data_IF_567209430250
#
_entry.id   IF_567209430250
#
_cell.length_a   1.000
_cell.length_b   1.000
_cell.length_c   1.000
_cell.angle_alpha   90.00
_cell.angle_beta   90.00
_cell.angle_gamma   90.00
#
_symmetry.space_group_name_H-M   'P 1'
#
loop_
_entity.id
_entity.type
_entity.pdbx_description
1 polymer ?
#
# COMPACT_ATOMS: atom_id res chain seq x y z
N UNK A 1 7.89 11.03 10.89
CA UNK A 1 9.79 10.98 10.20
C UNK A 1 9.78 10.96 9.45
N UNK A 2 8.82 10.58 7.74
CA UNK A 2 9.02 10.89 6.65
C UNK A 2 8.76 12.29 6.02
N UNK A 3 8.28 12.74 6.51
CA UNK A 3 8.13 14.43 6.43
C UNK A 3 9.02 15.29 7.01
N UNK A 4 9.96 14.55 8.19
CA UNK A 4 11.17 15.30 8.77
C UNK A 4 12.26 14.65 7.98
N UNK A 5 12.50 14.26 6.89
CA UNK A 5 13.56 13.51 6.48
C UNK A 5 14.31 12.50 6.67
N UNK A 6 13.89 12.07 7.96
CA UNK A 6 14.79 11.13 9.00
C UNK A 6 14.39 9.75 8.38
N UNK A 7 14.07 9.39 6.84
CA UNK A 7 13.37 8.26 6.78
C UNK A 7 13.11 8.41 5.06
N UNK A 8 13.67 7.11 4.36
CA UNK A 8 13.01 7.47 3.27
C UNK A 8 11.70 6.48 3.02
N UNK A 9 10.80 7.00 2.13
CA UNK A 9 9.63 6.45 1.46
C UNK A 9 9.44 5.22 1.21
N UNK A 10 10.12 4.15 1.55
CA UNK A 10 10.32 2.58 1.00
C UNK A 10 8.93 1.90 0.75
N UNK A 11 7.92 2.41 1.12
CA UNK A 11 6.66 1.79 1.01
C UNK A 11 6.05 2.80 -0.38
N UNK A 12 6.39 3.65 -0.59
CA UNK A 12 6.40 3.97 -2.04
C UNK A 12 7.03 3.24 -3.24
N UNK A 13 7.99 3.11 -2.90
CA UNK A 13 9.12 2.45 -3.91
C UNK A 13 8.52 0.60 -3.86
N UNK A 14 8.39 0.52 -2.78
CA UNK A 14 7.66 -1.26 -2.25
C UNK A 14 6.63 -1.52 -3.52
N UNK A 15 5.52 -0.57 -2.74
CA UNK A 15 4.32 -0.47 -3.59
C UNK A 15 4.16 -0.58 -4.92
N UNK A 16 5.05 0.63 -5.35
CA UNK A 16 5.01 1.59 -6.80
C UNK A 16 5.75 -0.07 -7.61
N UNK A 17 6.58 -0.38 -7.33
CA UNK A 17 7.33 -1.64 -8.20
C UNK A 17 6.45 -2.74 -7.91
N UNK A 18 5.87 -3.42 -7.19
CA UNK A 18 4.88 -4.35 -7.21
C UNK A 18 3.75 -4.12 -7.96
N UNK A 19 2.98 -3.21 -7.94
CA UNK A 19 1.69 -2.95 -8.50
C UNK A 19 2.36 -2.89 -10.44
N UNK A 20 3.57 -2.41 -10.44
CA UNK A 20 3.96 -1.90 -12.25
C UNK A 20 4.30 -3.68 -12.71
N UNK A 21 4.90 -4.39 -11.49
CA UNK A 21 4.71 -5.72 -12.09
C UNK A 21 3.64 -6.51 -12.46
N UNK A 22 2.18 -5.92 -12.15
CA UNK A 22 1.23 -6.10 -12.16
C UNK A 22 0.55 -5.05 -13.38
N UNK A 23 1.29 -4.19 -14.00
CA UNK A 23 0.33 -3.24 -15.15
C UNK A 23 -0.26 -1.99 -14.50
N UNK A 24 -0.17 -1.83 -12.97
CA UNK A 24 -0.31 -0.45 -11.98
C UNK A 24 0.12 0.28 -12.13
N UNK A 25 0.14 1.40 -12.52
CA UNK A 25 0.85 2.52 -12.22
C UNK A 25 -0.07 3.56 -10.81
N UNK A 26 0.72 3.66 -10.00
CA UNK A 26 -0.03 4.57 -8.72
C UNK A 26 -0.25 6.03 -9.42
N UNK A 27 -1.69 6.54 -9.24
CA UNK A 27 -2.02 7.91 -9.68
C UNK A 27 -1.16 9.35 -9.02
N UNK A 28 -1.46 8.92 -7.55
CA UNK A 28 -0.76 9.71 -6.74
C UNK A 28 0.00 9.00 -5.36
N UNK A 29 0.77 9.52 -4.71
CA UNK A 29 1.33 9.06 -3.59
C UNK A 29 1.25 10.37 -2.35
N UNK A 30 0.38 10.26 -1.46
CA UNK A 30 0.55 11.62 -0.44
C UNK A 30 1.63 10.76 0.76
N UNK A 31 2.65 11.90 1.40
CA UNK A 31 2.96 11.51 3.06
C UNK A 31 2.49 12.96 3.96
N UNK A 32 1.52 12.39 4.17
CA UNK A 32 0.83 13.46 5.65
C UNK A 32 1.28 12.91 7.11
N UNK A 33 0.94 14.41 7.65
CA UNK A 33 1.00 14.34 8.93
C UNK A 33 -0.27 13.36 9.92
N UNK A 34 0.59 12.77 10.96
CA UNK A 34 -0.88 11.69 11.63
C UNK A 34 -1.73 12.99 12.44
N UNK A 35 -2.71 13.51 11.48
CA UNK A 35 -3.39 14.63 12.06
C UNK A 35 -5.15 14.28 11.47
N UNK A 36 -5.94 14.42 12.36
CA UNK A 36 -7.40 13.76 11.29
C UNK A 36 -7.65 14.51 10.41
N UNK A 37 -7.41 15.95 10.40
CA UNK A 37 -7.92 16.77 9.88
C UNK A 37 -7.07 16.48 8.26
N UNK A 38 -5.99 16.28 8.09
CA UNK A 38 -5.13 16.09 6.79
C UNK A 38 -5.29 14.42 6.34
N UNK A 39 -5.15 13.97 7.13
CA UNK A 39 -5.43 12.05 6.75
C UNK A 39 -7.01 12.05 6.41
N UNK A 40 -8.29 12.71 6.80
CA UNK A 40 -9.27 13.00 6.39
C UNK A 40 -9.44 13.81 4.53
N UNK A 41 -8.85 14.67 4.74
CA UNK A 41 -8.75 15.75 3.36
C UNK A 41 -7.89 14.13 2.31
N UNK A 42 -6.78 14.20 2.41
CA UNK A 42 -6.21 13.10 1.71
C UNK A 42 -6.39 12.26 0.94
N UNK A 43 -7.55 11.41 2.36
CA UNK A 43 -8.09 10.04 1.93
C UNK A 43 -9.21 10.35 0.99
N UNK A 44 -10.59 11.65 1.51
CA UNK A 44 -11.41 11.50 0.80
C UNK A 44 -10.97 12.29 -0.78
N UNK A 45 -10.16 13.35 -0.88
CA UNK A 45 -9.47 13.27 -2.03
C UNK A 45 -8.89 12.38 -3.18
N UNK A 46 -8.24 11.08 -2.46
CA UNK A 46 -7.89 9.82 -2.76
C UNK A 46 -8.98 8.74 -3.52
N UNK A 47 -9.72 9.04 -2.36
CA UNK A 47 -11.34 8.04 -2.48
C UNK A 47 -12.14 8.58 -3.57
N UNK A 48 -12.07 9.55 -4.10
CA UNK A 48 -13.21 10.46 -4.93
C UNK A 48 -12.34 10.27 -6.41
N UNK A 49 -11.19 9.79 -6.45
CA UNK A 49 -10.51 10.18 -7.96
C UNK A 49 -10.11 8.66 -7.90
N UNK A 50 -10.25 7.50 -7.23
CA UNK A 50 -9.59 6.31 -7.57
C UNK A 50 -10.59 4.98 -7.35
N UNK A 51 -10.74 4.00 -7.78
CA UNK A 51 -11.19 2.63 -7.52
C UNK A 51 -9.95 1.78 -6.55
N UNK A 52 -9.16 1.69 -6.45
CA UNK A 52 -8.21 1.40 -5.18
C UNK A 52 -7.04 2.30 -4.37
N UNK A 53 -7.13 2.64 -3.35
CA UNK A 53 -6.66 3.59 -1.99
C UNK A 53 -5.64 2.53 -1.54
N UNK A 54 -4.68 2.80 -1.12
CA UNK A 54 -3.54 1.76 0.04
C UNK A 54 -3.13 3.18 0.55
N UNK A 55 -3.32 3.17 2.10
CA UNK A 55 -2.64 3.15 3.03
C UNK A 55 -1.98 2.79 3.62
N UNK A 56 -0.81 3.38 4.17
CA UNK A 56 0.44 2.39 5.20
C UNK A 56 0.49 3.13 6.47
N UNK A 57 0.59 2.44 7.62
CA UNK A 57 1.12 3.54 9.43
C UNK A 57 -0.41 3.78 9.57
N UNK A 58 -0.19 4.21 10.87
CA UNK A 58 -1.83 5.17 11.99
C UNK A 58 -2.72 3.68 12.28
N UNK A 59 -1.82 2.53 12.10
CA UNK A 59 -2.84 1.39 12.33
C UNK A 59 -2.67 1.03 14.27
N UNK A 60 -1.61 1.40 14.75
CA UNK A 60 -0.65 0.64 16.20
C UNK A 60 -1.83 1.21 17.27
N UNK A 61 -1.20 0.91 18.10
CA UNK A 61 -2.31 1.50 19.48
C UNK A 61 -1.95 2.40 20.11
N UNK A 62 -1.05 3.65 19.91
CA UNK A 62 -1.08 4.96 20.06
C UNK A 62 -1.53 6.02 20.07
N UNK A 63 -1.42 7.25 20.61
CA UNK A 63 -2.42 8.43 20.25
C UNK A 63 -2.44 8.85 19.09
N UNK A 64 -0.80 8.64 18.37
CA UNK A 64 -1.19 9.36 17.09
C UNK A 64 -1.55 8.76 15.82
N UNK A 65 -1.70 6.73 16.37
CA UNK A 65 -2.10 6.54 15.61
C UNK A 65 -4.02 6.52 14.85
N UNK A 66 -3.86 7.29 14.31
CA UNK A 66 -5.56 7.78 14.00
C UNK A 66 -6.04 7.41 12.40
N UNK A 67 -5.30 6.70 11.83
CA UNK A 67 -5.53 6.59 10.34
C UNK A 67 -7.51 5.54 10.25
N UNK A 68 -7.24 4.94 11.23
CA UNK A 68 -8.24 3.69 11.08
C UNK A 68 -9.64 4.59 11.22
N UNK A 69 -9.75 5.55 12.82
CA UNK A 69 -10.76 5.98 13.01
C UNK A 69 -11.43 7.26 12.14
N UNK A 70 -10.14 7.84 11.77
CA UNK A 70 -10.35 8.79 10.63
C UNK A 70 -11.02 8.70 9.64
N UNK A 71 -10.44 7.43 8.39
CA UNK A 71 -10.75 6.92 7.44
C UNK A 71 -12.32 5.99 7.70
N UNK A 72 -12.73 5.75 8.76
CA UNK A 72 -13.90 4.81 9.00
C UNK A 72 -15.14 5.93 9.36
N UNK A 73 -14.90 7.01 10.12
CA UNK A 73 -15.59 8.31 10.22
C UNK A 73 -16.02 9.07 8.82
N UNK A 74 -14.91 8.99 7.90
CA UNK A 74 -14.93 9.70 6.55
C UNK A 74 -15.69 8.50 5.28
N UNK A 75 -16.29 7.48 5.74
CA UNK A 75 -16.96 6.64 5.25
C UNK A 75 -17.88 6.15 5.70
N UNK A 76 -18.48 6.66 6.81
CA UNK A 76 -19.30 6.47 7.31
C UNK A 76 -19.71 5.50 8.02
N UNK A 77 -18.76 4.74 8.75
CA UNK A 77 -18.22 3.40 8.74
C UNK A 77 -18.36 3.35 10.45
N UNK A 78 -19.40 2.35 11.09
CA UNK A 78 -19.47 2.56 12.53
C UNK A 78 -17.88 1.41 12.77
N UNK A 79 -16.96 2.18 14.35
CA UNK A 79 -15.80 0.91 14.12
C UNK A 79 -17.04 -0.25 15.37
N UNK A 80 -16.50 -1.52 14.86
CA UNK A 80 -16.89 -2.94 16.04
C UNK A 80 -15.72 -3.59 16.37
N UNK A 81 -15.66 -3.85 17.53
CA UNK A 81 -14.71 -4.89 18.23
C UNK A 81 -14.77 -5.99 18.12
N UNK A 82 -13.57 -6.44 17.25
CA UNK A 82 -13.46 -7.93 16.91
C UNK A 82 -12.67 -8.80 18.15
N UNK A 83 -13.56 -9.94 18.43
CA UNK A 83 -12.67 -10.99 19.64
C UNK A 83 -11.72 -11.13 18.73
N UNK A 84 -11.40 -11.31 17.75
CA UNK A 84 -10.64 -12.03 17.16
C UNK A 84 -9.06 -11.68 16.60
N UNK A 85 -9.42 -10.57 16.37
CA UNK A 85 -7.86 -9.25 16.22
C UNK A 85 -7.71 -9.27 18.17
N UNK A 86 -8.01 -9.07 19.12
CA UNK A 86 -7.47 -9.21 20.55
C UNK A 86 -6.94 -10.46 20.61
N UNK A 87 -7.75 -11.68 20.65
CA UNK A 87 -6.97 -12.93 20.82
C UNK A 87 -5.77 -13.20 20.12
N UNK A 88 -5.60 -12.70 18.11
CA UNK A 88 -4.66 -12.84 18.25
C UNK A 88 -3.58 -11.62 18.30
N UNK A 89 -3.51 -10.67 19.06
CA UNK A 89 -2.71 -9.83 20.08
C UNK A 89 -2.27 -10.48 21.37
N UNK A 90 -3.19 -11.21 22.42
CA UNK A 90 -3.21 -11.75 23.64
C UNK A 90 -2.02 -12.82 22.87
N UNK A 91 -2.23 -13.87 22.13
CA UNK A 91 -1.62 -14.62 21.77
C UNK A 91 -0.18 -14.62 21.57
N UNK A 92 0.22 -13.14 20.79
CA UNK A 92 1.24 -12.66 20.31
C UNK A 92 2.18 -12.30 21.42
N UNK A 93 1.24 -11.70 22.44
CA UNK A 93 1.96 -10.92 23.55
C UNK A 93 2.66 -12.18 24.58
N UNK A 94 1.30 -13.33 24.61
CA UNK A 94 1.69 -14.58 25.34
C UNK A 94 3.02 -15.03 24.53
N UNK A 95 3.61 -15.30 23.70
CA UNK A 95 4.57 -15.72 22.98
C UNK A 95 5.86 -14.67 22.86
N UNK A 96 5.45 -13.48 23.57
CA UNK A 96 7.20 -12.84 24.15
C UNK A 96 7.26 -12.54 25.71
N UNK A 97 6.49 -13.88 26.30
CA UNK A 97 6.36 -13.81 27.91
C UNK A 97 5.90 -12.65 28.77
N UNK A 98 5.35 -11.56 27.77
CA UNK A 98 4.51 -10.32 28.12
C UNK A 98 3.23 -10.34 28.07
N UNK A 99 2.31 -9.59 29.20
CA UNK A 99 1.08 -9.35 29.38
C UNK A 99 0.58 -8.17 28.24
N UNK A 100 -0.38 -8.08 27.73
CA UNK A 100 -0.86 -7.22 26.65
C UNK A 100 -1.34 -5.69 27.39
N UNK A 101 -0.45 -4.86 26.71
CA UNK A 101 -1.08 -3.80 27.66
C UNK A 101 -2.16 -2.64 27.11
N UNK A 102 -3.06 -2.51 27.91
CA UNK A 102 -4.55 -2.16 27.30
C UNK A 102 -5.03 -1.30 26.44
N UNK A 103 -3.53 -0.36 26.53
CA UNK A 103 -3.81 0.10 24.69
C UNK A 103 -4.09 -0.69 23.61
N UNK A 104 -3.29 -2.05 23.23
CA UNK A 104 -3.69 -2.21 22.28
C UNK A 104 -5.11 -2.97 22.01
N UNK A 105 -6.20 -2.48 23.53
CA UNK A 105 -7.41 -3.07 22.76
C UNK A 105 -8.00 -2.30 21.72
N UNK A 106 -7.24 -1.02 21.56
CA UNK A 106 -7.66 0.29 20.19
C UNK A 106 -7.39 -0.63 18.79
N UNK A 107 -6.59 -1.60 19.18
CA UNK A 107 -6.27 -2.36 17.60
C UNK A 107 -6.90 -3.26 17.58
N UNK A 108 -8.40 -3.63 18.52
CA UNK A 108 -9.06 -4.70 17.97
C UNK A 108 -10.18 -3.89 17.42
N UNK A 109 -10.71 -2.65 17.37
CA UNK A 109 -11.42 -1.99 16.68
C UNK A 109 -11.44 -2.18 14.95
N UNK A 110 -12.51 -2.23 14.39
CA UNK A 110 -12.05 -2.13 13.05
C UNK A 110 -13.64 -1.72 12.16
N UNK A 111 -13.81 -0.98 10.93
CA UNK A 111 -14.79 -0.51 10.69
C UNK A 111 -15.46 -1.93 10.09
N UNK A 112 -17.23 -1.43 10.27
CA UNK A 112 -17.81 -3.16 10.74
C UNK A 112 -18.34 -3.89 9.52
N UNK A 113 -17.58 -3.03 8.06
CA UNK A 113 -18.24 -3.59 6.90
C UNK A 113 -16.25 -4.08 6.54
N UNK A 114 -15.11 -3.36 7.11
CA UNK A 114 -14.21 -4.28 6.59
C UNK A 114 -13.66 -5.72 7.00
N UNK A 115 -13.19 -6.60 5.98
CA UNK A 115 -12.65 -8.07 6.67
C UNK A 115 -10.83 -7.73 7.33
N UNK A 116 -10.40 -8.22 7.91
CA UNK A 116 -9.18 -8.35 8.41
C UNK A 116 -8.17 -9.40 8.12
N UNK A 117 -6.83 -8.28 7.36
CA UNK A 117 -6.29 -8.91 6.91
C UNK A 117 -4.90 -9.33 8.47
N UNK A 118 -4.65 -10.50 8.45
CA UNK A 118 -3.84 -11.16 9.37
C UNK A 118 -2.38 -10.99 9.04
N UNK A 119 -1.94 -10.69 10.56
CA UNK A 119 -0.64 -9.83 10.23
C UNK A 119 0.14 -10.62 11.34
N UNK A 120 1.30 -11.90 11.04
CA UNK A 120 1.47 -12.42 11.58
C UNK A 120 2.94 -11.93 12.19
N UNK A 121 3.48 -10.56 11.71
CA UNK A 121 4.74 -10.23 12.12
C UNK A 121 4.36 -9.14 13.18
N UNK A 122 3.26 -8.62 13.00
CA UNK A 122 3.08 -7.57 14.28
C UNK A 122 1.53 -7.89 14.96
N UNK A 123 1.32 -6.45 15.75
CA UNK A 123 0.04 -6.80 16.38
C UNK A 123 -1.18 -5.88 15.91
N UNK A 124 -0.45 -5.07 14.95
CA UNK A 124 -1.65 -4.52 13.69
C UNK A 124 -2.27 -4.93 12.80
N UNK A 125 -3.43 -5.63 12.60
CA UNK A 125 -3.80 -5.64 11.41
C UNK A 125 -3.92 -5.73 10.11
N UNK A 126 -3.72 -5.59 9.42
CA UNK A 126 -4.48 -4.86 8.00
C UNK A 126 -5.53 -4.87 7.64
N UNK A 127 -6.63 -4.04 7.14
CA UNK A 127 -7.73 -3.86 6.79
C UNK A 127 -7.91 -3.81 5.54
N UNK A 128 -9.07 -4.38 5.12
CA UNK A 128 -9.68 -4.21 3.33
C UNK A 128 -11.12 -4.06 3.60
N UNK A 129 -11.78 -3.29 2.74
CA UNK A 129 -13.06 -2.65 2.66
C UNK A 129 -13.18 -2.69 1.35
N UNK A 130 -14.22 -2.97 0.67
CA UNK A 130 -14.65 -2.58 -0.19
C UNK A 130 -16.23 -1.87 0.05
N UNK A 131 -16.43 -0.90 -0.76
CA UNK A 131 -17.59 -0.12 -0.46
C UNK A 131 -17.97 1.07 -1.92
N UNK A 132 -19.29 0.72 -2.56
CA UNK A 132 -19.37 0.97 -3.91
C UNK A 132 -18.78 1.08 -5.20
N UNK A 133 -17.74 -0.37 -4.99
CA UNK A 133 -17.01 -1.07 -6.09
C UNK A 133 -15.34 -0.13 -5.57
N UNK A 134 -14.99 0.69 -5.19
CA UNK A 134 -14.00 1.27 -4.87
C UNK A 134 -13.44 0.38 -3.47
N UNK A 135 -12.12 -0.11 -3.52
CA UNK A 135 -11.39 -0.91 -2.79
C UNK A 135 -10.38 -0.11 -1.66
N UNK A 136 -10.34 -0.08 -0.54
CA UNK A 136 -9.34 0.22 0.38
C UNK A 136 -8.84 -0.52 1.33
N UNK A 137 -7.10 -0.67 0.91
CA UNK A 137 -6.63 -1.10 2.08
C UNK A 137 -5.66 -0.49 2.62
N UNK A 138 -5.85 -0.86 4.22
CA UNK A 138 -5.37 0.00 5.60
C UNK A 138 -4.20 -1.11 6.31
N UNK A 139 -2.80 -0.94 5.73
CA UNK A 139 -1.92 -1.90 5.36
C UNK A 139 -0.81 -0.76 6.96
N UNK A 140 -0.26 -2.01 7.98
CA UNK A 140 0.47 -1.68 9.01
C UNK A 140 1.86 -0.93 8.06
N UNK A 141 2.47 -0.17 9.29
CA UNK A 141 3.19 0.60 9.10
C UNK A 141 5.12 0.13 8.79
N UNK A 142 5.15 -1.00 9.62
CA UNK A 142 7.01 -1.11 9.58
C UNK A 142 6.48 -2.27 8.39
N UNK A 143 7.69 -2.12 7.73
CA UNK A 143 7.98 -2.89 5.89
C UNK A 143 8.21 -4.23 6.24
N UNK A 144 8.52 -5.03 7.30
CA UNK A 144 8.79 -6.28 7.71
C UNK A 144 7.06 -6.99 8.08
N UNK A 145 5.83 -6.01 7.86
CA UNK A 145 4.84 -6.59 8.24
C UNK A 145 3.96 -5.98 7.30
N UNK A 146 4.48 -5.24 6.39
CA UNK A 146 3.53 -4.49 5.32
C UNK A 146 4.05 -5.15 3.98
N UNK A 147 5.64 -5.77 3.64
CA UNK A 147 5.52 -6.36 2.83
C UNK A 147 5.09 -7.67 2.41
N UNK A 148 4.94 -8.28 3.32
CA UNK A 148 4.26 -9.90 3.02
C UNK A 148 2.50 -9.96 3.44
N UNK A 149 2.07 -8.92 3.88
CA UNK A 149 0.70 -8.51 3.97
C UNK A 149 0.17 -8.21 2.24
N UNK A 150 1.24 -7.43 1.58
CA UNK A 150 0.59 -6.52 0.75
C UNK A 150 0.76 -8.18 -0.48
N UNK A 151 1.85 -8.90 -0.48
CA UNK A 151 1.76 -9.67 -1.44
C UNK A 151 1.13 -11.07 -1.08
N UNK A 152 1.00 -11.66 -0.14
CA UNK A 152 -0.30 -12.44 0.43
C UNK A 152 -1.48 -12.03 0.78
N UNK A 153 -1.85 -11.08 0.94
CA UNK A 153 -3.38 -10.36 0.86
C UNK A 153 -3.77 -9.09 -0.23
N UNK A 154 -2.91 -8.16 -0.52
CA UNK A 154 -3.62 -7.46 -1.74
C UNK A 154 -3.01 -7.81 -2.65
N UNK A 155 -2.21 -8.62 -3.13
CA UNK A 155 -2.39 -8.75 -4.52
C UNK A 155 -3.55 -9.36 -4.80
N UNK A 156 -3.69 -10.82 -4.02
CA UNK A 156 -4.56 -11.94 -4.27
C UNK A 156 -6.04 -10.98 -4.42
N UNK A 157 -6.17 -9.96 -3.41
CA UNK A 157 -7.32 -9.51 -3.72
C UNK A 157 -7.77 -8.46 -4.87
N UNK A 158 -6.96 -7.70 -4.99
CA UNK A 158 -6.86 -6.86 -6.85
C UNK A 158 -6.70 -8.24 -7.68
N UNK A 159 -6.26 -9.20 -7.83
CA UNK A 159 -6.68 -10.09 -8.34
C UNK A 159 -8.21 -10.76 -8.88
N UNK A 160 -8.83 -11.20 -7.51
CA UNK A 160 -9.85 -11.55 -7.47
C UNK A 160 -10.93 -10.27 -7.93
N UNK A 161 -10.97 -9.08 -7.40
CA UNK A 161 -11.76 -8.12 -8.10
C UNK A 161 -11.38 -7.89 -9.15
N UNK A 162 -10.69 -8.51 -10.17
CA UNK A 162 -10.12 -7.92 -11.49
C UNK A 162 -9.90 -6.57 -11.65
N UNK A 163 -9.35 -5.84 -10.79
CA UNK A 163 -8.16 -4.90 -10.91
C UNK A 163 -6.74 -4.70 -11.19
N UNK A 164 -5.99 -6.10 -11.55
CA UNK A 164 -4.96 -6.45 -11.87
C UNK A 164 -5.49 -6.44 -13.64
N UNK A 165 -5.20 -5.47 -14.21
CA UNK A 165 -5.79 -5.87 -16.00
C UNK A 165 -4.68 -7.21 -16.66
N UNK A 166 -5.10 -7.45 -17.54
CA UNK A 166 -4.49 -8.69 -18.45
C UNK A 166 -3.06 -8.25 -18.93
N UNK A 167 -1.67 -8.15 -18.54
CA UNK A 167 -0.58 -8.29 -19.12
C UNK A 167 0.23 -9.19 -19.21
N UNK A 168 0.87 -9.30 -21.02
CA UNK A 168 0.69 -10.11 -21.01
C UNK A 168 2.34 -10.48 -20.98
N UNK A 169 3.39 -9.71 -20.49
CA UNK A 169 4.65 -9.39 -19.48
C UNK A 169 4.73 -7.94 -19.33
N UNK A 170 5.70 -8.01 -18.64
CA UNK A 170 6.43 -6.96 -17.94
C UNK A 170 8.16 -7.17 -17.84
N UNK A 171 8.26 -7.15 -18.38
CA UNK A 171 9.84 -6.75 -18.84
C UNK A 171 10.44 -5.52 -18.56
N UNK A 172 11.84 -5.72 -17.69
CA UNK A 172 12.56 -4.43 -17.53
C UNK A 172 13.91 -5.19 -18.15
N UNK A 173 14.64 -4.30 -19.36
CA UNK A 173 16.14 -4.47 -19.75
C UNK A 173 17.11 -3.51 -19.19
N UNK A 174 18.08 -3.77 -18.49
CA UNK A 174 18.80 -3.05 -18.27
C UNK A 174 20.20 -2.69 -19.38
N UNK A 175 20.76 -1.77 -19.74
CA UNK A 175 21.70 -1.04 -20.75
C UNK A 175 22.77 -0.27 -19.79
N UNK A 176 23.74 -0.33 -20.34
CA UNK A 176 25.01 0.28 -19.88
C UNK A 176 25.92 1.07 -20.98
N UNK A 177 26.44 2.15 -20.47
CA UNK A 177 27.35 2.84 -21.66
C UNK A 177 26.39 3.63 -22.65
N UNK A 178 25.35 3.59 -22.47
CA UNK A 178 24.64 4.34 -23.38
C UNK A 178 23.67 5.72 -22.98
N UNK A 179 23.33 6.52 -22.92
CA UNK A 179 22.58 7.71 -22.34
C UNK A 179 21.34 7.39 -22.94
N UNK A 180 20.23 8.12 -22.43
CA UNK A 180 18.64 7.82 -22.18
C UNK A 180 18.35 8.01 -23.65
N UNK A 181 18.42 9.18 -23.92
CA UNK A 181 18.73 10.05 -25.50
C UNK A 181 18.83 8.87 -26.99
N UNK A 182 20.37 8.39 -26.32
CA UNK A 182 20.48 7.55 -28.05
C UNK A 182 19.86 6.31 -27.61
N UNK A 183 19.76 5.95 -26.31
CA UNK A 183 19.11 4.90 -25.93
C UNK A 183 17.62 4.63 -27.16
N UNK A 184 16.96 5.51 -26.86
CA UNK A 184 15.49 6.18 -27.65
C UNK A 184 15.61 6.41 -28.86
N UNK A 185 16.83 6.85 -29.09
CA UNK A 185 16.90 7.22 -30.59
C UNK A 185 17.00 5.73 -31.45
N UNK A 186 17.89 4.60 -30.45
CA UNK A 186 18.43 2.95 -31.20
C UNK A 186 17.36 2.41 -31.08
N UNK A 187 16.22 2.52 -29.96
CA UNK A 187 14.93 1.86 -29.93
C UNK A 187 13.80 2.15 -30.30
N UNK A 188 13.71 2.95 -30.50
CA UNK A 188 11.81 4.00 -30.98
C UNK A 188 11.54 3.47 -31.69
N UNK A 189 12.43 3.30 -33.15
CA UNK A 189 11.70 2.56 -34.04
C UNK A 189 11.36 1.49 -34.31
N UNK A 190 11.75 0.04 -33.21
CA UNK A 190 11.72 -0.87 -33.02
C UNK A 190 9.95 -0.91 -31.77
N UNK A 191 10.06 -0.05 -31.51
CA UNK A 191 8.83 -0.10 -30.21
C UNK A 191 7.86 0.87 -30.66
N UNK A 192 8.01 1.56 -31.69
CA UNK A 192 6.95 2.32 -32.10
C UNK A 192 5.88 1.42 -33.30
N UNK A 193 4.13 1.60 -32.94
CA UNK A 193 3.39 0.56 -33.83
C UNK A 193 3.00 -0.45 -32.96
N UNK A 194 3.36 -0.79 -31.87
CA UNK A 194 2.85 -2.03 -31.30
C UNK A 194 1.80 -1.69 -29.73
N UNK A 195 0.30 -1.90 -30.20
CA UNK A 195 -0.48 -1.02 -29.86
C UNK A 195 -0.59 -2.20 -28.40
N UNK A 196 -0.43 -1.02 -27.17
CA UNK A 196 -0.86 -1.97 -25.79
C UNK A 196 0.49 -1.94 -25.45
N UNK A 197 1.81 -1.32 -26.31
CA UNK A 197 2.91 -1.43 -25.66
C UNK A 197 3.32 -0.20 -25.06
N UNK A 198 3.58 -0.49 -23.34
CA UNK A 198 3.81 1.37 -22.92
C UNK A 198 5.50 0.77 -22.57
N UNK A 199 6.40 2.09 -22.78
CA UNK A 199 7.35 2.09 -22.62
C UNK A 199 8.15 3.52 -21.54
N UNK A 200 8.65 2.46 -20.66
CA UNK A 200 9.51 3.84 -19.56
C UNK A 200 10.99 3.69 -20.07
N UNK A 201 11.70 4.74 -19.52
CA UNK A 201 13.16 4.95 -19.94
C UNK A 201 13.78 5.36 -18.31
N UNK A 202 14.41 4.60 -17.67
CA UNK A 202 14.85 5.31 -16.28
C UNK A 202 16.49 5.37 -16.64
N UNK A 203 16.96 6.30 -16.27
CA UNK A 203 18.25 6.77 -16.36
C UNK A 203 18.64 6.45 -14.66
N UNK A 204 19.99 5.88 -15.03
CA UNK A 204 21.14 6.02 -13.71
C UNK A 204 22.37 5.89 -13.76
N UNK A 205 22.86 5.86 -13.15
CA UNK A 205 24.56 6.24 -13.33
C UNK A 205 25.42 5.14 -14.12
N UNK A 206 25.35 5.77 -15.11
CA UNK A 206 25.96 4.96 -16.34
C UNK A 206 25.35 3.63 -17.12
N UNK A 207 24.22 3.66 -16.60
CA UNK A 207 23.30 2.92 -17.12
C UNK A 207 21.35 3.39 -17.35
N UNK A 208 20.46 2.79 -18.30
CA UNK A 208 19.63 3.19 -18.71
C UNK A 208 18.67 1.86 -18.75
N UNK A 209 17.48 1.88 -18.08
CA UNK A 209 16.64 0.61 -17.63
C UNK A 209 15.64 1.21 -18.70
N UNK A 210 15.22 0.11 -19.56
CA UNK A 210 14.32 0.50 -20.24
C UNK A 210 12.71 -0.73 -19.94
N UNK A 211 11.78 0.04 -19.58
CA UNK A 211 10.85 -1.19 -18.83
C UNK A 211 9.40 -0.64 -20.08
#
# INVERSE_FOLDING_TARGET
>A
ELLLGIRENAHLTYIGSELAHHGIEPAANFVIKDEPKEIRLFFEQSWNRSDLVITTGGLGPTSDDLTRETIAEALGEELVFDESIEKHIRERFSLLGKPMPENNLRQCYRPASAEVLPNPFGTAPGLYLNKDGKNLFMLPGPSREMHPMFQEQVIPRLQKAGLLPEIDCYLQLRTAGIGESALAEKVGHLLSGHEGLIVGYCAHAGMVDLR
#
